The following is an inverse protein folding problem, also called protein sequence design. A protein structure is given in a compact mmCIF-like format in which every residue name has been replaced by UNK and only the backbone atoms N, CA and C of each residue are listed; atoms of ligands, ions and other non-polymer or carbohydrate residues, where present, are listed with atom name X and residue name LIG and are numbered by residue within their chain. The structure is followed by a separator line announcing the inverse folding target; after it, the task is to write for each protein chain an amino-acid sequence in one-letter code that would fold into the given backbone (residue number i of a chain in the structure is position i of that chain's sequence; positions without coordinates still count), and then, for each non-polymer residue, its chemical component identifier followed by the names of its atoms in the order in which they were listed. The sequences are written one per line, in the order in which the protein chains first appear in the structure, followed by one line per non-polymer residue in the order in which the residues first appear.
data_IF_227088196626
#
_entry.id   IF_227088196626
#
_cell.length_a   1.000
_cell.length_b   1.000
_cell.length_c   1.000
_cell.angle_alpha   90.00
_cell.angle_beta   90.00
_cell.angle_gamma   90.00
#
_symmetry.space_group_name_H-M   'P 1'
#
loop_
_entity.id
_entity.type
_entity.pdbx_description
1 polymer ?
#
# COMPACT_ATOMS: atom_id res chain seq x y z
N UNK A 1 -42.59 -1.58 14.69
CA UNK A 1 -42.12 -2.25 13.06
C UNK A 1 -40.87 -1.39 12.90
N UNK A 2 -39.85 -1.80 13.10
CA UNK A 2 -37.86 -1.24 13.09
C UNK A 2 -37.86 -1.36 11.31
N UNK A 3 -37.35 -0.14 10.92
CA UNK A 3 -37.16 -0.40 9.56
C UNK A 3 -35.54 0.05 9.71
N UNK A 4 -34.39 -1.08 9.41
CA UNK A 4 -33.35 -1.22 9.12
C UNK A 4 -32.94 0.91 8.57
N UNK A 5 -31.66 1.27 8.78
CA UNK A 5 -31.46 2.56 7.76
C UNK A 5 -30.51 1.58 7.19
N UNK A 6 -30.56 2.01 5.71
CA UNK A 6 -29.81 1.81 4.79
C UNK A 6 -28.72 2.18 4.61
N UNK A 7 -27.68 1.50 4.96
CA UNK A 7 -26.15 2.46 5.17
C UNK A 7 -25.75 2.53 3.27
N UNK A 8 -25.94 3.68 3.26
CA UNK A 8 -25.29 4.60 1.68
C UNK A 8 -24.01 4.25 1.90
N UNK A 9 -23.00 2.89 1.36
CA UNK A 9 -21.93 3.15 1.03
C UNK A 9 -21.28 3.95 0.26
N UNK A 10 -21.42 5.14 0.76
CA UNK A 10 -20.70 6.41 -0.15
C UNK A 10 -19.36 5.84 -0.86
N UNK A 11 -19.45 5.85 -2.09
CA UNK A 11 -18.35 5.62 -2.42
C UNK A 11 -17.75 7.19 -2.53
N UNK A 12 -16.71 7.13 -1.68
CA UNK A 12 -15.88 8.32 -1.31
C UNK A 12 -15.34 8.61 -2.86
N UNK A 13 -16.14 9.51 -3.43
CA UNK A 13 -15.32 9.81 -4.37
C UNK A 13 -13.77 10.64 -4.58
N UNK A 14 -13.17 9.68 -5.03
CA UNK A 14 -11.03 10.25 -4.75
C UNK A 14 -11.02 11.39 -4.61
N UNK A 15 -11.01 12.02 -3.78
CA UNK A 15 -10.57 13.38 -3.39
C UNK A 15 -9.05 14.00 -4.26
N UNK A 16 -9.04 15.09 -4.64
CA UNK A 16 -7.50 15.05 -5.67
C UNK A 16 -6.20 14.95 -4.72
N UNK A 17 -6.48 15.35 -3.77
CA UNK A 17 -5.60 14.57 -2.77
C UNK A 17 -5.12 13.24 -3.08
N UNK A 18 -6.41 12.24 -2.58
CA UNK A 18 -5.77 10.71 -2.56
C UNK A 18 -5.24 9.91 -4.26
N UNK A 19 -5.81 10.86 -5.15
CA UNK A 19 -5.30 10.63 -6.54
C UNK A 19 -3.69 11.35 -6.65
N UNK A 20 -3.33 12.25 -5.76
CA UNK A 20 -1.66 12.69 -5.26
C UNK A 20 -1.26 11.61 -4.56
N UNK A 21 -2.28 11.29 -3.65
CA UNK A 21 -1.29 10.22 -2.37
C UNK A 21 -1.13 8.86 -3.46
N UNK A 22 -1.92 7.90 -4.23
CA UNK A 22 -1.90 7.22 -4.72
C UNK A 22 -0.68 7.21 -6.02
N UNK A 23 -0.03 8.11 -6.62
CA UNK A 23 0.75 8.55 -7.44
C UNK A 23 2.28 8.30 -6.20
N UNK A 24 2.13 9.02 -5.08
CA UNK A 24 3.14 9.15 -4.50
C UNK A 24 3.55 7.51 -4.25
N UNK A 25 2.48 6.89 -3.17
CA UNK A 25 2.86 5.35 -2.92
C UNK A 25 3.16 4.62 -4.58
N UNK A 26 2.65 4.43 -5.38
CA UNK A 26 3.32 4.22 -6.87
C UNK A 26 4.16 3.87 -7.17
N UNK A 27 4.97 5.53 -7.02
CA UNK A 27 6.12 6.13 -6.99
C UNK A 27 7.15 5.21 -6.03
N UNK A 28 7.18 5.52 -4.94
CA UNK A 28 7.99 5.02 -3.75
C UNK A 28 7.90 3.21 -3.99
N UNK A 29 7.07 2.61 -4.70
CA UNK A 29 6.61 0.91 -5.33
C UNK A 29 7.55 1.01 -6.20
N UNK A 30 7.68 1.92 -7.07
CA UNK A 30 8.51 1.71 -8.39
C UNK A 30 10.01 1.32 -8.08
N UNK A 31 10.29 1.64 -6.97
CA UNK A 31 12.00 1.64 -6.36
C UNK A 31 12.13 0.12 -5.93
N UNK A 32 10.88 -0.48 -5.57
CA UNK A 32 11.25 -1.35 -5.21
C UNK A 32 10.65 -2.83 -6.33
N UNK A 33 9.54 -2.75 -6.83
CA UNK A 33 9.58 -3.21 -8.26
C UNK A 33 9.41 -2.55 -9.23
N UNK A 34 10.36 -2.58 -10.39
CA UNK A 34 10.47 -1.52 -11.52
C UNK A 34 9.05 -2.45 -12.45
N UNK A 35 8.62 -3.25 -12.57
CA UNK A 35 7.26 -3.57 -12.88
C UNK A 35 6.17 -3.37 -13.12
N UNK A 36 5.50 -2.00 -13.46
CA UNK A 36 4.03 -1.63 -13.40
C UNK A 36 2.72 -2.35 -13.33
N UNK A 37 3.08 -3.66 -13.82
CA UNK A 37 1.41 -4.48 -13.90
C UNK A 37 1.76 -5.10 -12.35
N UNK A 38 3.28 -5.21 -11.93
CA UNK A 38 3.19 -6.19 -10.66
C UNK A 38 2.81 -4.64 -9.82
N UNK A 39 3.06 -3.89 -9.99
CA UNK A 39 3.00 -2.95 -9.04
C UNK A 39 1.39 -2.26 -8.80
N UNK A 40 1.05 -2.79 -10.11
CA UNK A 40 -0.82 -1.85 -9.86
C UNK A 40 -1.37 -2.74 -9.27
N UNK A 41 -1.25 -4.46 -9.71
CA UNK A 41 -1.44 -5.21 -8.71
C UNK A 41 -1.75 -5.48 -7.28
N UNK A 42 -0.27 -5.63 -6.69
CA UNK A 42 0.03 -5.22 -5.51
C UNK A 42 -0.61 -4.17 -4.92
N UNK A 43 -1.06 -3.24 -5.28
CA UNK A 43 -2.20 -1.88 -5.03
C UNK A 43 -2.89 -1.65 -4.59
N UNK A 44 -3.61 -2.72 -5.91
CA UNK A 44 -5.10 -3.17 -6.09
C UNK A 44 -5.44 -4.35 -5.14
N UNK A 45 -5.04 -5.08 -5.36
CA UNK A 45 -5.11 -6.41 -4.67
C UNK A 45 -4.85 -7.29 -3.95
N UNK A 46 -3.48 -6.55 -3.53
CA UNK A 46 -2.44 -7.44 -2.27
C UNK A 46 -3.15 -6.81 -0.88
N UNK A 47 -3.05 -7.11 0.16
CA UNK A 47 -3.46 -6.94 1.46
C UNK A 47 -2.26 -7.41 1.93
N UNK A 48 -2.08 -5.59 2.35
CA UNK A 48 -0.66 -5.67 3.37
C UNK A 48 -1.08 -6.54 4.98
N UNK A 49 -0.15 -7.65 5.18
CA UNK A 49 -0.55 -7.89 6.05
C UNK A 49 -0.03 -7.62 8.03
N UNK A 50 0.57 -6.82 7.95
CA UNK A 50 1.08 -5.56 8.72
C UNK A 50 -0.02 -4.57 9.25
N UNK A 51 -0.56 -4.27 7.95
CA UNK A 51 -1.49 -2.91 8.14
C UNK A 51 -2.97 -3.70 7.99
N UNK A 52 -3.44 -4.26 9.30
CA UNK A 52 -4.94 -4.79 9.18
C UNK A 52 -5.36 -5.66 7.58
N UNK A 53 -4.61 -6.24 7.18
CA UNK A 53 -5.06 -6.88 6.09
C UNK A 53 -5.95 -5.90 4.61
N UNK A 54 -5.61 -4.70 4.71
CA UNK A 54 -6.03 -3.76 3.87
C UNK A 54 -4.84 -3.49 2.95
N UNK A 55 -5.98 -3.66 1.67
CA UNK A 55 -4.74 -3.09 0.18
C UNK A 55 -4.23 -1.82 0.45
N UNK A 56 -3.49 -1.13 -0.28
CA UNK A 56 -2.56 -0.09 -0.41
C UNK A 56 -3.67 0.75 -1.41
N UNK A 57 -4.31 0.79 -2.05
CA UNK A 57 -5.26 1.37 -2.38
C UNK A 57 -6.74 1.70 -1.43
N UNK A 58 -7.03 0.66 -0.55
CA UNK A 58 -7.91 1.07 0.66
C UNK A 58 -7.27 2.18 1.43
N UNK A 59 -6.16 1.67 1.73
CA UNK A 59 -5.62 2.70 2.55
C UNK A 59 -5.59 3.94 2.31
N UNK A 60 -4.78 4.30 1.26
CA UNK A 60 -4.91 5.50 0.23
C UNK A 60 -6.11 6.30 0.61
N UNK A 61 -7.38 5.26 0.17
CA UNK A 61 -8.90 6.03 0.47
C UNK A 61 -9.26 6.31 1.58
N UNK A 62 -8.63 5.62 2.82
CA UNK A 62 -8.93 6.28 4.30
C UNK A 62 -7.95 6.98 4.37
N UNK A 63 -6.98 7.76 3.59
CA UNK A 63 -6.15 8.88 4.22
C UNK A 63 -4.73 8.51 5.04
N UNK A 64 -4.98 6.99 5.03
CA UNK A 64 -3.44 6.48 6.21
C UNK A 64 -2.35 5.89 4.81
N UNK A 65 -2.21 6.86 3.68
CA UNK A 65 -1.22 6.61 2.83
C UNK A 65 0.08 6.58 3.35
N UNK A 66 0.27 7.53 4.18
CA UNK A 66 1.51 7.65 5.51
C UNK A 66 2.19 6.36 5.94
N UNK A 67 1.24 5.27 6.45
CA UNK A 67 0.78 3.87 6.44
C UNK A 67 1.92 3.48 5.53
N UNK A 68 1.58 3.47 4.74
CA UNK A 68 1.77 2.57 3.11
C UNK A 68 3.07 3.30 2.71
N UNK A 69 3.64 4.47 2.90
CA UNK A 69 4.74 5.21 2.70
C UNK A 69 6.15 4.59 3.53
N UNK A 70 5.73 4.48 5.28
CA UNK A 70 6.30 3.69 5.92
C UNK A 70 6.89 2.45 5.52
N UNK A 71 5.91 1.26 5.37
CA UNK A 71 6.08 0.35 5.79
C UNK A 71 7.10 -0.47 4.07
N UNK A 72 6.50 0.85 2.82
CA UNK A 72 7.35 0.12 1.59
C UNK A 72 9.05 0.92 1.90
N UNK A 73 8.92 1.96 2.99
CA UNK A 73 10.34 2.62 3.52
C UNK A 73 11.12 1.17 3.88
N UNK A 74 10.47 0.40 5.35
CA UNK A 74 10.81 -0.84 6.15
C UNK A 74 11.24 -1.44 4.81
N UNK A 75 10.40 -2.18 3.83
CA UNK A 75 10.63 -3.40 2.98
C UNK A 75 12.00 -2.94 2.52
N UNK A 76 11.86 -1.89 1.33
CA UNK A 76 13.31 -1.35 1.08
C UNK A 76 14.84 -1.23 1.85
N UNK A 77 14.32 -1.16 3.06
CA UNK A 77 15.01 -0.94 4.12
C UNK A 77 15.62 -2.62 4.37
N UNK A 78 14.82 -3.93 4.00
CA UNK A 78 14.87 -5.16 4.51
C UNK A 78 16.24 -5.49 3.41
N UNK A 79 15.19 -5.10 1.98
CA UNK A 79 15.32 -5.65 0.73
C UNK A 79 17.11 -4.99 0.76
N UNK A 80 17.75 -3.82 1.12
CA UNK A 80 18.94 -3.36 1.20
C UNK A 80 19.71 -3.50 1.85
N UNK A 81 19.19 -4.47 3.03
CA UNK A 81 19.65 -5.40 4.42
C UNK A 81 20.11 -6.56 3.56
N UNK A 82 19.66 -7.11 3.02
CA UNK A 82 20.06 -8.42 1.91
C UNK A 82 21.41 -8.36 0.97
N UNK A 83 22.23 -7.15 1.15
CA UNK A 83 23.51 -6.87 0.35
C UNK A 83 24.47 -7.74 1.62
N UNK A 84 24.80 -8.71 1.81
CA UNK A 84 25.51 -9.77 2.27
C UNK A 84 25.28 -10.68 3.42
N UNK A 85 23.93 -11.03 3.15
CA UNK A 85 24.22 -12.38 4.74
C UNK A 85 25.06 -12.91 3.84
N UNK A 86 26.05 -13.05 3.82
CA UNK A 86 27.07 -14.17 3.14
C UNK A 86 27.25 -14.82 4.46
N UNK A 87 26.52 -16.41 3.59
CA UNK A 87 26.97 -17.16 4.19
C UNK A 87 28.52 -17.88 4.18
N UNK A 88 29.19 -16.57 4.66
CA UNK A 88 31.00 -17.22 4.27
C UNK A 88 30.97 -18.31 5.52
N UNK A 89 30.74 -19.35 5.38
CA UNK A 89 31.74 -20.52 5.81
C UNK A 89 32.85 -19.83 7.27
N UNK A 90 32.09 -20.32 8.30
CA UNK A 90 33.48 -21.34 9.21
C UNK A 90 32.45 -21.67 10.44
#
# INVERSE_FOLDING_TARGET
MSYAPIVEFRPALPAPASKAHAWHVLREASRIEPDEAARIAWYRDEPIATLERYTAETLVAMGRYADVLDFLRRVREDLALEPSHGFGAF
#
